data_IF_405006500804
#
_entry.id   IF_405006500804
#
_cell.length_a   1.000
_cell.length_b   1.000
_cell.length_c   1.000
_cell.angle_alpha   90.00
_cell.angle_beta   90.00
_cell.angle_gamma   90.00
#
_symmetry.space_group_name_H-M   'P 1'
#
loop_
_entity.id
_entity.type
_entity.pdbx_description
1 polymer ?
#
# COMPACT_ATOMS: atom_id res chain seq x y z
N UNK A 1 -2.53 1.89 13.52
CA UNK A 1 -1.24 2.87 13.66
C UNK A 1 -1.83 4.53 13.73
N UNK A 2 -0.74 5.41 13.69
CA UNK A 2 -1.02 7.07 13.38
C UNK A 2 -0.42 7.32 14.64
N UNK A 3 -0.69 8.75 15.56
CA UNK A 3 -0.68 9.12 16.11
C UNK A 3 -0.03 8.54 17.63
N UNK A 4 -0.64 7.31 17.96
CA UNK A 4 -0.67 6.68 19.28
C UNK A 4 0.17 5.19 18.86
N UNK A 5 0.46 5.03 17.47
CA UNK A 5 1.29 3.96 17.37
C UNK A 5 2.58 3.89 17.93
N UNK A 6 3.26 2.86 18.30
CA UNK A 6 4.46 2.32 18.91
C UNK A 6 5.55 2.60 18.44
N UNK A 7 5.28 2.56 17.05
CA UNK A 7 6.25 2.97 16.22
C UNK A 7 6.72 4.40 15.92
N UNK A 8 5.41 5.27 15.90
CA UNK A 8 5.62 6.85 16.41
C UNK A 8 6.50 7.22 17.34
N UNK A 9 7.19 6.76 17.76
CA UNK A 9 8.59 7.27 18.95
C UNK A 9 9.60 7.64 17.73
N UNK A 10 9.40 7.32 16.74
CA UNK A 10 10.73 7.74 15.50
C UNK A 10 10.45 8.96 15.36
N UNK A 11 11.54 10.39 15.78
CA UNK A 11 11.34 11.43 15.37
C UNK A 11 11.98 11.80 14.25
N UNK A 12 12.80 11.25 13.49
CA UNK A 12 13.52 11.52 12.45
C UNK A 12 13.44 10.46 11.55
N UNK A 13 12.25 9.93 10.70
CA UNK A 13 12.05 8.98 9.84
C UNK A 13 12.73 8.89 8.69
N UNK A 14 13.24 8.14 7.58
CA UNK A 14 14.02 8.62 6.25
C UNK A 14 12.77 8.95 5.74
N UNK A 15 10.80 8.56 5.65
CA UNK A 15 9.55 8.94 4.75
C UNK A 15 8.77 8.43 5.98
N UNK A 16 8.00 8.76 6.02
CA UNK A 16 6.55 8.30 6.61
C UNK A 16 5.53 8.32 5.62
N UNK A 17 5.09 7.31 5.13
CA UNK A 17 3.94 6.85 4.50
C UNK A 17 2.48 6.37 5.08
N UNK A 18 1.27 7.15 4.46
CA UNK A 18 -0.10 6.57 4.70
C UNK A 18 -0.58 5.49 3.27
N UNK A 19 -1.05 4.36 3.50
CA UNK A 19 -1.11 3.76 2.43
C UNK A 19 -2.31 3.83 1.92
N UNK A 20 -3.45 3.54 2.89
CA UNK A 20 -4.89 3.59 2.83
C UNK A 20 -5.40 4.34 3.90
N UNK A 21 -6.92 5.07 2.91
CA UNK A 21 -7.67 5.85 4.61
C UNK A 21 -8.85 4.73 4.21
N UNK A 22 -9.44 4.04 5.09
CA UNK A 22 -10.59 3.47 5.03
C UNK A 22 -11.56 3.52 6.69
N UNK A 23 -12.72 3.27 6.65
CA UNK A 23 -13.62 3.28 7.75
C UNK A 23 -13.24 2.21 7.84
N UNK A 24 -11.72 1.85 9.25
CA UNK A 24 -11.43 0.67 9.86
C UNK A 24 -11.50 1.41 11.21
N UNK A 25 -11.50 0.81 12.89
CA UNK A 25 -11.21 0.91 13.86
C UNK A 25 -11.70 2.06 14.42
N UNK A 26 -13.02 2.13 13.79
CA UNK A 26 -13.73 3.26 14.16
C UNK A 26 -14.09 3.98 15.81
N UNK A 27 -14.17 2.49 16.41
CA UNK A 27 -13.99 3.06 18.18
C UNK A 27 -12.93 3.46 18.64
N UNK A 28 -11.21 3.84 17.45
CA UNK A 28 -9.82 4.57 17.90
C UNK A 28 -9.93 5.38 17.39
N UNK A 29 -10.10 5.06 16.12
CA UNK A 29 -9.63 6.69 15.35
C UNK A 29 -10.48 7.11 14.41
N UNK A 30 -11.73 7.24 15.12
CA UNK A 30 -13.03 7.96 14.53
C UNK A 30 -13.84 7.41 13.33
N UNK A 31 -15.20 8.17 13.23
CA UNK A 31 -16.12 7.75 12.48
C UNK A 31 -16.09 8.08 11.14
N UNK A 32 -15.32 9.28 11.09
CA UNK A 32 -15.30 9.86 9.44
C UNK A 32 -13.98 9.06 9.02
N UNK A 33 -13.64 9.47 7.62
CA UNK A 33 -12.54 9.67 6.55
C UNK A 33 -11.56 10.53 7.23
N UNK A 34 -12.13 11.78 7.00
CA UNK A 34 -11.27 12.97 7.70
C UNK A 34 -10.42 12.54 9.39
N UNK A 35 -11.39 12.11 10.03
CA UNK A 35 -11.10 11.67 11.33
C UNK A 35 -9.59 10.85 11.63
N UNK A 36 -9.83 9.80 10.79
CA UNK A 36 -8.98 8.64 10.15
C UNK A 36 -8.14 9.01 9.90
N UNK A 37 -8.32 9.18 8.83
CA UNK A 37 -6.75 10.55 7.80
C UNK A 37 -5.22 11.60 8.68
N UNK A 38 -6.36 12.11 9.68
CA UNK A 38 -6.10 13.14 10.95
C UNK A 38 -4.92 11.92 11.69
N UNK A 39 -6.00 11.14 12.46
CA UNK A 39 -5.01 10.21 13.39
C UNK A 39 -3.68 8.88 12.34
N UNK A 40 -3.92 9.21 11.45
CA UNK A 40 -2.94 8.47 10.54
C UNK A 40 -1.48 9.58 10.02
N UNK A 41 -2.11 10.54 9.81
CA UNK A 41 -1.01 11.91 9.71
C UNK A 41 -0.73 11.64 10.72
N UNK A 42 -0.59 11.63 12.01
CA UNK A 42 -0.17 11.95 13.17
C UNK A 42 0.75 11.47 12.82
N UNK A 43 2.51 10.55 11.92
CA UNK A 43 3.24 10.06 11.77
C UNK A 43 3.78 10.83 11.22
N UNK A 44 3.26 12.09 10.32
CA UNK A 44 4.40 12.77 9.62
C UNK A 44 4.97 13.23 10.48
N UNK A 45 6.14 14.06 10.23
CA UNK A 45 7.35 15.00 11.29
C UNK A 45 8.18 15.70 10.27
N UNK A 46 8.65 16.72 10.63
CA UNK A 46 9.25 18.37 10.33
C UNK A 46 9.97 17.94 9.73
N UNK A 47 10.49 18.59 8.33
CA UNK A 47 11.22 18.33 7.42
C UNK A 47 11.65 16.75 7.21
N UNK A 48 10.52 16.09 7.25
CA UNK A 48 10.58 14.78 6.74
C UNK A 48 9.62 14.24 5.58
N UNK A 49 10.08 13.77 4.70
CA UNK A 49 8.89 13.18 3.65
C UNK A 49 7.43 12.44 3.92
N UNK A 50 6.49 12.91 3.46
CA UNK A 50 5.52 12.32 3.72
C UNK A 50 4.55 12.03 2.40
N UNK A 51 4.50 10.39 2.06
CA UNK A 51 4.08 9.91 1.37
C UNK A 51 3.18 9.89 0.52
N UNK A 52 1.75 9.72 -0.03
CA UNK A 52 0.50 9.53 -0.22
C UNK A 52 0.14 9.17 -1.32
N UNK A 53 -0.72 8.16 -1.53
CA UNK A 53 -1.21 8.09 -3.04
C UNK A 53 -2.45 9.21 -3.12
N UNK A 54 -2.01 9.66 -4.38
CA UNK A 54 -3.74 11.07 -4.67
C UNK A 54 -5.13 10.35 -4.81
N UNK A 55 -5.25 9.43 -4.82
CA UNK A 55 -6.74 8.40 -5.46
C UNK A 55 -6.97 8.71 -3.42
N UNK A 56 -6.20 8.59 -2.49
CA UNK A 56 -6.56 8.10 -0.88
C UNK A 56 -7.88 9.35 -0.52
N UNK A 57 -8.76 8.15 0.03
CA UNK A 57 -9.69 9.10 0.31
C UNK A 57 -9.75 10.34 1.47
N UNK A 58 -8.36 10.01 1.60
CA UNK A 58 -8.05 11.37 3.45
C UNK A 58 -7.18 11.92 2.42
N UNK A 59 -6.79 12.19 1.21
CA UNK A 59 -5.96 12.99 0.45
C UNK A 59 -5.72 14.30 1.21
N UNK A 60 -6.87 15.21 0.99
CA UNK A 60 -6.94 16.53 1.32
C UNK A 60 -6.70 16.94 2.96
N UNK A 61 -7.25 15.79 4.06
CA UNK A 61 -6.77 15.79 5.18
C UNK A 61 -5.34 15.79 5.84
N UNK A 62 -4.91 14.46 4.88
CA UNK A 62 -3.15 14.24 4.86
C UNK A 62 -2.58 15.33 4.48
N UNK A 63 -2.42 16.09 3.34
CA UNK A 63 -2.19 16.95 2.48
C UNK A 63 -1.74 18.59 3.61
N UNK A 64 -3.52 18.56 3.93
CA UNK A 64 -3.27 19.66 5.08
C UNK A 64 -2.41 19.23 6.83
N UNK A 65 -2.51 18.35 7.05
CA UNK A 65 -1.63 17.82 8.03
C UNK A 65 -0.21 17.63 7.91
N UNK A 66 0.58 17.16 7.05
CA UNK A 66 1.24 17.61 6.32
C UNK A 66 2.37 19.15 6.46
N UNK A 67 1.78 19.88 5.66
CA UNK A 67 1.89 21.41 5.96
C UNK A 67 1.61 21.71 7.42
N UNK A 68 0.61 21.74 8.18
CA UNK A 68 0.75 21.86 9.45
C UNK A 68 1.91 21.63 10.34
N UNK A 69 2.48 20.35 10.40
CA UNK A 69 3.56 19.79 10.58
C UNK A 69 4.85 20.16 10.09
N UNK A 70 5.08 21.05 8.47
CA UNK A 70 6.58 20.84 7.88
C UNK A 70 6.73 20.48 6.96
N UNK A 71 6.04 19.11 7.07
CA UNK A 71 6.94 18.00 6.57
C UNK A 71 6.95 17.98 4.83
N UNK A 72 7.95 17.53 4.22
CA UNK A 72 7.63 17.65 2.95
C UNK A 72 6.85 16.65 2.13
N UNK A 73 5.71 17.44 1.46
CA UNK A 73 4.85 16.21 1.41
C UNK A 73 5.05 15.77 -0.31
N UNK A 74 4.85 14.62 -0.27
CA UNK A 74 4.71 13.93 -2.11
C UNK A 74 3.29 13.16 -2.13
N UNK A 75 3.10 12.88 -3.62
CA UNK A 75 1.69 12.05 -3.70
C UNK A 75 2.33 11.13 -4.70
N UNK A 76 1.84 10.30 -5.19
CA UNK A 76 1.70 9.76 -6.79
C UNK A 76 0.55 8.96 -6.88
N UNK A 77 0.75 8.65 -7.99
CA UNK A 77 -0.84 7.95 -8.88
C UNK A 77 -0.49 5.57 -8.60
N UNK A 78 -1.32 5.81 -8.77
CA UNK A 78 -1.83 4.45 -8.24
C UNK A 78 -0.90 3.50 -10.00
N UNK A 79 0.07 2.41 -9.75
CA UNK A 79 0.63 1.76 -10.87
C UNK A 79 -0.32 0.56 -10.97
N UNK A 80 -0.77 0.67 -12.65
CA UNK A 80 -1.58 -0.23 -13.34
C UNK A 80 -0.93 -1.53 -13.05
N UNK A 81 -1.96 -2.57 -12.67
CA UNK A 81 -1.75 -3.70 -12.29
C UNK A 81 -2.96 -4.73 -13.62
N UNK A 82 -2.17 -5.55 -14.80
CA UNK A 82 -2.93 -5.80 -15.52
C UNK A 82 -2.02 -7.88 -15.43
N UNK A 83 -2.74 -8.49 -15.59
CA UNK A 83 -2.23 -10.00 -15.60
C UNK A 83 -0.92 -10.36 -15.25
N UNK A 84 -0.59 -9.80 -13.85
CA UNK A 84 0.38 -10.09 -13.17
C UNK A 84 1.67 -9.51 -13.46
N UNK A 85 1.43 -8.21 -14.40
CA UNK A 85 2.40 -7.64 -14.58
C UNK A 85 1.67 -5.99 -13.88
N UNK A 86 2.62 -5.63 -13.77
CA UNK A 86 2.66 -3.52 -13.12
C UNK A 86 3.46 -2.80 -14.34
N UNK A 87 2.61 -2.01 -15.01
CA UNK A 87 3.15 -1.08 -16.27
C UNK A 87 3.64 -0.12 -15.45
N UNK A 88 5.08 0.32 -15.35
CA UNK A 88 6.26 1.20 -14.79
C UNK A 88 7.15 1.64 -15.99
N UNK A 89 7.30 2.56 -15.58
CA UNK A 89 7.83 4.04 -17.02
C UNK A 89 7.34 3.37 -18.37
N UNK A 90 6.36 2.96 -18.65
CA UNK A 90 5.54 2.18 -19.92
C UNK A 90 5.76 1.34 -20.22
N UNK A 91 6.86 -0.03 -19.41
CA UNK A 91 7.21 -1.32 -19.27
C UNK A 91 6.24 -2.07 -18.92
N UNK A 92 6.01 -3.21 -18.73
CA UNK A 92 5.28 -4.28 -18.12
C UNK A 92 6.28 -5.07 -17.64
N UNK A 93 6.02 -4.93 -16.11
CA UNK A 93 6.81 -5.67 -15.24
C UNK A 93 6.32 -7.20 -14.29
N UNK A 94 7.07 -7.95 -14.61
CA UNK A 94 6.47 -9.09 -13.97
C UNK A 94 6.31 -8.48 -12.33
N UNK A 95 5.15 -8.74 -11.65
CA UNK A 95 4.83 -8.81 -10.27
C UNK A 95 4.48 -10.01 -8.85
N UNK A 96 4.69 -10.46 -8.72
CA UNK A 96 4.84 -11.44 -7.44
C UNK A 96 3.78 -11.62 -6.38
N UNK A 97 3.09 -10.12 -6.35
CA UNK A 97 1.88 -9.90 -5.71
C UNK A 97 0.28 -9.86 -6.56
N UNK A 98 -0.77 -10.66 -5.96
CA UNK A 98 -1.83 -10.46 -6.74
C UNK A 98 -2.69 -9.18 -6.51
N UNK A 99 -3.47 -8.85 -7.53
CA UNK A 99 -4.52 -7.82 -6.68
C UNK A 99 -4.42 -6.53 -7.50
N UNK A 100 -5.63 -5.89 -7.80
CA UNK A 100 -5.14 -4.46 -8.50
C UNK A 100 -4.74 -3.63 -7.06
N UNK A 101 -5.10 -3.78 -6.14
CA UNK A 101 -4.60 -3.29 -5.18
C UNK A 101 -3.14 -3.05 -4.71
N UNK A 102 -2.45 -3.94 -5.02
CA UNK A 102 -1.06 -4.09 -4.91
C UNK A 102 -0.44 -3.00 -5.92
N UNK A 103 -1.01 -2.45 -6.35
CA UNK A 103 -0.59 -1.18 -7.30
C UNK A 103 -0.54 0.06 -6.52
N UNK A 104 -1.84 -0.15 -5.90
CA UNK A 104 -1.18 1.38 -4.66
C UNK A 104 0.01 1.00 -3.76
N UNK A 105 0.04 -0.45 -3.30
CA UNK A 105 1.51 -0.38 -2.55
C UNK A 105 2.89 -0.07 -3.53
N UNK A 106 2.51 -0.88 -4.35
CA UNK A 106 3.44 -0.43 -5.25
C UNK A 106 3.74 0.90 -5.68
N UNK A 107 3.34 1.59 -6.00
CA UNK A 107 3.12 2.95 -6.24
C UNK A 107 3.87 3.81 -5.41
N UNK A 108 3.17 3.66 -3.99
CA UNK A 108 4.13 4.18 -2.91
C UNK A 108 5.54 3.85 -2.47
N UNK A 109 5.88 2.36 -2.30
CA UNK A 109 7.16 1.70 -2.41
C UNK A 109 7.84 2.50 -3.44
N UNK A 110 7.34 2.38 -5.07
CA UNK A 110 8.51 3.15 -5.63
C UNK A 110 8.61 4.45 -5.36
N UNK A 111 7.92 5.37 -4.86
CA UNK A 111 8.32 6.58 -4.43
C UNK A 111 8.73 6.80 -3.35
N UNK A 112 8.86 5.85 -2.39
CA UNK A 112 9.80 6.14 -1.51
C UNK A 112 11.27 5.31 -1.78
N UNK A 113 11.25 4.71 -2.68
CA UNK A 113 12.72 4.63 -3.49
C UNK A 113 13.52 5.77 -4.32
N UNK A 114 12.62 6.42 -4.73
CA UNK A 114 12.80 7.22 -5.33
C UNK A 114 13.43 8.73 -4.24
N UNK A 115 12.69 8.84 -3.30
CA UNK A 115 13.13 9.67 -2.30
C UNK A 115 14.16 9.48 -1.39
N UNK A 116 14.80 7.94 -1.16
CA UNK A 116 15.86 7.86 -0.41
C UNK A 116 17.02 7.83 -1.37
N UNK A 117 16.72 7.30 -2.70
CA UNK A 117 17.79 7.63 -3.91
C UNK A 117 18.35 9.26 -3.59
N UNK A 118 17.32 10.02 -3.93
CA UNK A 118 17.32 11.30 -3.92
C UNK A 118 18.00 11.96 -2.83
N UNK A 119 17.52 12.03 -1.69
CA UNK A 119 18.29 12.01 -0.61
C UNK A 119 19.75 11.36 -0.07
N UNK A 120 20.20 10.74 -1.01
CA UNK A 120 21.90 10.05 -0.72
C UNK A 120 21.72 8.81 0.76
N UNK A 121 20.21 8.80 1.36
CA UNK A 121 20.27 7.72 2.02
C UNK A 121 21.05 6.62 2.10
N UNK A 122 20.97 5.68 0.73
CA UNK A 122 21.54 4.32 0.19
C UNK A 122 23.04 4.60 0.00
N UNK A 123 24.34 3.96 0.21
CA UNK A 123 25.34 3.70 -0.41
C UNK A 123 25.24 3.84 -2.06
N UNK A 124 24.24 2.80 -2.68
CA UNK A 124 24.00 2.71 -3.69
C UNK A 124 22.38 2.99 -4.27
N UNK A 125 22.35 3.57 -5.52
CA UNK A 125 21.20 4.11 -6.05
C UNK A 125 20.32 2.93 -6.51
N UNK A 126 19.21 2.26 -5.61
CA UNK A 126 18.27 1.56 -6.59
C UNK A 126 17.29 2.32 -8.49
N UNK A 127 18.22 1.13 -8.99
CA UNK A 127 18.49 1.86 -10.42
C UNK A 127 16.32 0.73 -10.74
N UNK A 128 16.41 0.98 -11.59
CA UNK A 128 14.84 0.56 -12.58
C UNK A 128 15.42 -0.68 -12.57
N UNK A 129 16.08 -0.84 -13.39
CA UNK A 129 16.85 -2.56 -13.30
C UNK A 129 16.70 -3.09 -12.09
N UNK A 130 16.98 -3.16 -10.91
CA UNK A 130 16.96 -3.72 -10.08
C UNK A 130 15.85 -3.48 -9.19
N UNK A 131 15.05 -3.05 -9.52
CA UNK A 131 13.72 -2.91 -9.92
C UNK A 131 12.73 -4.37 -10.12
N UNK A 132 12.86 -3.86 -11.77
CA UNK A 132 12.36 -5.06 -12.44
C UNK A 132 12.79 -6.46 -11.94
N UNK A 133 14.37 -6.47 -11.15
CA UNK A 133 14.97 -7.92 -11.19
C UNK A 133 13.90 -8.65 -9.72
N UNK A 134 13.31 -7.49 -8.87
CA UNK A 134 12.89 -7.59 -7.36
C UNK A 134 11.83 -8.03 -7.09
N UNK A 135 10.53 -7.69 -8.26
CA UNK A 135 9.56 -7.10 -8.16
C UNK A 135 8.76 -8.29 -8.37
N UNK A 136 9.09 -9.54 -9.29
CA UNK A 136 8.53 -11.27 -9.58
C UNK A 136 8.87 -11.45 -8.49
N UNK A 137 10.18 -11.24 -7.02
CA UNK A 137 10.29 -11.92 -6.27
C UNK A 137 9.30 -11.72 -4.97
N UNK A 138 9.05 -10.31 -4.75
CA UNK A 138 7.76 -9.65 -4.07
C UNK A 138 7.28 -11.00 -3.17
N UNK A 139 6.74 -11.93 -2.29
CA UNK A 139 5.99 -12.36 -1.27
C UNK A 139 5.39 -12.10 -0.58
N UNK A 140 4.43 -11.64 -0.05
CA UNK A 140 3.52 -11.27 1.20
C UNK A 140 2.66 -12.62 1.54
N UNK A 141 2.62 -13.55 2.69
CA UNK A 141 2.04 -14.52 3.25
C UNK A 141 0.66 -14.12 3.53
N UNK A 142 -0.38 -14.52 2.79
CA UNK A 142 -1.73 -14.45 3.25
C UNK A 142 -2.27 -13.40 2.67
N UNK A 143 -1.64 -12.84 1.43
CA UNK A 143 -2.62 -11.73 0.56
C UNK A 143 -2.42 -12.53 -0.39
N UNK A 144 -3.75 -12.74 -1.23
CA UNK A 144 -3.64 -13.60 -2.10
C UNK A 144 -3.13 -14.78 -2.52
N UNK A 145 -2.49 -15.36 -1.43
CA UNK A 145 -2.01 -16.15 -1.75
C UNK A 145 -2.32 -17.66 -1.97
N UNK A 146 -2.11 -18.46 -3.61
CA UNK A 146 -2.76 -19.43 -4.03
C UNK A 146 -1.59 -20.73 -4.01
N UNK A 147 -2.24 -21.47 -3.40
CA UNK A 147 -1.14 -23.37 -3.11
C UNK A 147 -2.11 -23.85 -3.38
N UNK A 148 -1.98 -25.37 -4.10
CA UNK A 148 -2.29 -26.63 -4.20
C UNK A 148 -2.36 -27.19 -2.64
N UNK A 149 -3.51 -28.04 -1.81
CA UNK A 149 -3.48 -28.81 -0.97
C UNK A 149 -4.20 -30.29 -1.64
N UNK A 150 -4.17 -31.46 -1.56
CA UNK A 150 -5.10 -32.48 -1.68
C UNK A 150 -5.82 -32.62 -3.04
N UNK A 151 -4.92 -32.09 -3.72
CA UNK A 151 -5.76 -31.52 -5.90
C UNK A 151 -6.86 -30.67 -5.33
N UNK A 152 -6.85 -30.18 -4.49
CA UNK A 152 -7.77 -28.79 -4.35
C UNK A 152 -7.02 -27.35 -4.17
N UNK A 153 -7.62 -26.16 -5.11
CA UNK A 153 -6.55 -25.21 -5.39
C UNK A 153 -7.23 -23.99 -3.90
N UNK A 154 -6.02 -23.91 -3.15
CA UNK A 154 -6.66 -23.16 -2.36
C UNK A 154 -6.47 -21.36 -2.22
N UNK A 155 -7.03 -20.52 -1.75
CA UNK A 155 -6.73 -19.45 -1.85
C UNK A 155 -6.76 -18.66 -0.40
N UNK A 156 -5.76 -18.27 0.02
CA UNK A 156 -6.04 -17.39 1.24
C UNK A 156 -5.55 -15.89 1.23
N UNK A 157 -6.23 -15.49 2.06
CA UNK A 157 -6.50 -13.81 2.40
C UNK A 157 -6.52 -13.52 3.95
N UNK A 158 -5.74 -12.49 4.06
CA UNK A 158 -6.01 -11.99 5.19
C UNK A 158 -6.87 -10.52 5.87
N UNK A 159 -7.68 -10.44 4.72
CA UNK A 159 -8.60 -9.56 4.78
C UNK A 159 -10.05 -9.65 6.23
N UNK A 160 -9.90 -8.19 6.94
CA UNK A 160 -10.49 -9.00 7.87
C UNK A 160 -11.17 -7.44 8.36
N UNK A 161 -11.64 -6.55 7.41
CA UNK A 161 -12.45 -5.52 7.28
C UNK A 161 -12.94 -5.48 6.25
N UNK A 162 -14.28 -4.45 6.01
CA UNK A 162 -14.94 -4.35 4.74
C UNK A 162 -14.16 -4.07 3.43
N UNK A 163 -12.90 -3.33 3.97
CA UNK A 163 -12.35 -2.63 2.49
C UNK A 163 -11.72 -3.94 1.97
N UNK A 164 -10.87 -5.25 3.03
CA UNK A 164 -10.70 -5.98 2.77
C UNK A 164 -10.83 -7.10 1.72
N UNK A 165 -12.91 -7.03 2.33
CA UNK A 165 -13.75 -8.05 1.55
C UNK A 165 -13.73 -7.80 0.31
N UNK A 166 -14.08 -6.25 0.16
CA UNK A 166 -14.60 -5.88 -1.22
C UNK A 166 -13.35 -5.85 -2.04
N UNK A 167 -12.22 -5.75 -1.99
CA UNK A 167 -10.76 -5.82 -2.68
C UNK A 167 -10.71 -7.79 -2.78
N UNK A 168 -11.16 -8.45 -2.01
CA UNK A 168 -11.21 -9.92 -1.92
C UNK A 168 -11.97 -10.29 -3.46
N UNK A 169 -13.24 -9.72 -3.23
CA UNK A 169 -14.18 -10.03 -3.67
C UNK A 169 -14.44 -9.79 -5.25
N UNK A 170 -13.69 -8.57 -5.50
CA UNK A 170 -12.99 -7.86 -6.98
C UNK A 170 -12.02 -9.25 -7.47
N UNK A 171 -11.04 -9.28 -6.60
CA UNK A 171 -10.56 -10.08 -7.56
C UNK A 171 -10.86 -11.40 -7.83
N UNK A 172 -12.01 -12.49 -6.77
CA UNK A 172 -12.69 -13.63 -6.81
C UNK A 172 -13.48 -13.35 -8.35
N UNK A 173 -13.75 -12.49 -8.48
CA UNK A 173 -14.75 -12.11 -9.57
C UNK A 173 -14.05 -11.73 -11.12
N UNK A 174 -13.00 -10.98 -10.79
CA UNK A 174 -12.55 -11.21 -12.36
C UNK A 174 -11.16 -12.32 -12.33
N UNK A 175 -10.77 -13.25 -11.15
CA UNK A 175 -10.16 -14.49 -11.77
C UNK A 175 -10.72 -15.76 -11.51
N UNK A 176 -12.01 -15.74 -10.99
CA UNK A 176 -12.28 -17.10 -10.60
C UNK A 176 -14.18 -17.03 -10.89
N UNK A 177 -14.14 -16.20 -11.86
CA UNK A 177 -15.57 -15.92 -12.16
C UNK A 177 -15.99 -17.14 -12.72
N UNK A 178 -17.66 -17.61 -12.06
CA UNK A 178 -18.30 -19.04 -12.84
C UNK A 178 -17.76 -20.36 -12.43
N UNK A 179 -16.63 -20.38 -10.98
CA UNK A 179 -16.11 -21.30 -10.35
C UNK A 179 -16.82 -21.27 -9.33
N UNK A 180 -17.03 -22.80 -8.94
CA UNK A 180 -17.63 -23.11 -7.48
C UNK A 180 -16.47 -22.44 -6.35
N UNK A 181 -16.81 -21.95 -5.18
CA UNK A 181 -15.73 -21.48 -4.47
C UNK A 181 -16.23 -21.77 -2.61
N UNK A 182 -15.56 -22.33 -2.41
CA UNK A 182 -16.16 -23.13 -0.84
C UNK A 182 -15.05 -21.65 0.29
N UNK A 183 -16.33 -20.92 0.49
CA UNK A 183 -15.34 -20.02 2.19
C UNK A 183 -15.22 -20.89 3.26
N UNK A 184 -13.92 -20.91 4.17
CA UNK A 184 -13.86 -20.63 5.42
C UNK A 184 -13.50 -19.54 6.08
N UNK A 185 -14.20 -19.12 7.29
CA UNK A 185 -13.68 -18.07 7.65
C UNK A 185 -13.13 -18.40 9.47
#
# INVERSE_FOLDING_TARGET
GGRLDSTNVIENPIASIVTSVSLEHKERLGDTIEKIAYEKAGIFKKACPAIVLKQNKGYETLKNEAVKKEAIFYDTETVDIKNGCACINGEAVEFGLCGRHQGENLALALKAVDIVNKNGTLNRNVGFETVKKALPRVKWRFRLESFEYSGSKILVDACHNPDGARVLAEYLNENHKGQRIKFIF
#
